data_IF_227968953322
#
_entry.id   IF_227968953322
#
_cell.length_a   1.000
_cell.length_b   1.000
_cell.length_c   1.000
_cell.angle_alpha   90.00
_cell.angle_beta   90.00
_cell.angle_gamma   90.00
#
_symmetry.space_group_name_H-M   'P 1'
#
loop_
_entity.id
_entity.type
_entity.pdbx_description
1 polymer ?
#
# COMPACT_ATOMS: atom_id res chain seq x y z
N UNK A 1 34.71 -66.08 6.81
CA UNK A 1 34.18 -67.24 7.64
C UNK A 1 33.53 -65.74 8.58
N UNK A 2 32.45 -66.74 9.18
CA UNK A 2 31.57 -65.85 10.10
C UNK A 2 32.24 -64.85 11.20
N UNK A 3 31.59 -63.83 11.55
CA UNK A 3 30.39 -63.82 12.49
C UNK A 3 29.87 -61.76 12.89
N UNK A 4 28.37 -62.26 12.57
CA UNK A 4 27.65 -60.59 12.78
C UNK A 4 27.37 -60.97 14.30
N UNK A 5 27.12 -59.81 15.32
CA UNK A 5 26.58 -58.97 15.79
C UNK A 5 24.88 -58.45 15.90
N UNK A 6 23.82 -59.39 16.16
CA UNK A 6 22.33 -58.82 16.25
C UNK A 6 22.85 -57.84 16.70
N UNK A 7 21.44 -56.79 16.50
CA UNK A 7 20.72 -55.68 17.78
C UNK A 7 20.09 -54.73 16.93
N UNK A 8 18.49 -55.52 17.18
CA UNK A 8 17.21 -54.88 17.48
C UNK A 8 17.05 -53.45 16.65
N UNK A 9 15.79 -54.20 16.47
CA UNK A 9 14.21 -53.17 15.48
C UNK A 9 14.03 -52.47 16.80
N UNK A 10 14.08 -51.35 16.30
CA UNK A 10 13.27 -49.94 17.37
C UNK A 10 12.07 -49.73 16.10
N UNK A 11 10.84 -49.91 16.79
CA UNK A 11 9.80 -49.50 15.75
C UNK A 11 9.37 -48.22 15.76
N UNK A 12 8.65 -47.54 14.98
CA UNK A 12 8.56 -46.16 14.70
C UNK A 12 8.29 -45.17 16.07
N UNK A 13 8.50 -43.82 16.15
CA UNK A 13 7.76 -42.97 16.76
C UNK A 13 7.65 -42.14 15.50
N UNK A 14 6.14 -42.19 15.34
CA UNK A 14 5.38 -41.49 14.54
C UNK A 14 5.39 -40.14 16.02
N UNK A 15 5.87 -38.86 14.84
CA UNK A 15 5.68 -37.24 15.63
C UNK A 15 4.15 -37.16 15.94
N UNK A 16 3.93 -36.72 16.87
CA UNK A 16 2.90 -36.33 17.24
C UNK A 16 1.86 -35.03 15.91
N UNK A 17 0.89 -35.43 15.36
CA UNK A 17 0.71 -34.50 14.54
C UNK A 17 0.15 -33.25 15.62
N UNK A 18 0.86 -32.04 15.46
CA UNK A 18 0.35 -30.64 15.71
C UNK A 18 -1.33 -30.41 15.59
N UNK A 19 -1.71 -30.77 16.21
CA UNK A 19 -3.37 -30.16 16.21
C UNK A 19 -3.15 -28.58 16.12
N UNK A 20 -3.20 -28.03 14.19
CA UNK A 20 -3.55 -26.81 14.26
C UNK A 20 -4.63 -26.56 14.61
N UNK A 21 -4.28 -25.36 15.70
CA UNK A 21 -5.83 -25.00 16.05
C UNK A 21 -6.74 -24.06 14.74
N UNK A 22 -7.81 -23.90 14.34
CA UNK A 22 -8.12 -23.27 13.39
C UNK A 22 -8.41 -21.63 13.61
N UNK A 23 -7.57 -21.37 12.50
CA UNK A 23 -6.55 -19.67 12.52
C UNK A 23 -8.08 -18.83 12.58
N UNK A 24 -8.14 -17.99 13.98
CA UNK A 24 -9.17 -17.33 14.44
C UNK A 24 -8.88 -15.92 12.84
N UNK A 25 -9.92 -15.93 12.00
CA UNK A 25 -9.94 -14.66 11.61
C UNK A 25 -10.90 -13.78 12.15
N UNK A 26 -9.41 -12.65 12.36
CA UNK A 26 -9.84 -11.44 12.83
C UNK A 26 -11.06 -10.87 12.78
N UNK A 27 -12.01 -10.65 13.97
CA UNK A 27 -13.01 -9.57 13.06
C UNK A 27 -13.14 -8.51 12.28
N UNK A 28 -13.80 -9.14 11.04
CA UNK A 28 -14.23 -8.01 10.17
C UNK A 28 -14.56 -6.78 10.88
N UNK A 29 -13.55 -5.46 10.69
CA UNK A 29 -14.02 -4.54 11.74
C UNK A 29 -15.01 -3.60 10.63
N UNK A 30 -15.77 -3.20 11.68
CA UNK A 30 -17.26 -2.65 11.29
C UNK A 30 -16.48 -0.87 10.74
N UNK A 31 -16.86 -0.90 9.80
CA UNK A 31 -16.88 0.34 8.79
C UNK A 31 -17.55 1.43 9.88
N UNK A 32 -16.24 2.27 10.73
CA UNK A 32 -17.22 3.79 10.71
C UNK A 32 -17.99 4.80 9.76
N UNK A 33 -19.37 4.55 10.51
CA UNK A 33 -20.22 5.26 9.82
C UNK A 33 -20.10 5.92 8.91
N UNK A 34 -18.99 7.19 9.11
CA UNK A 34 -18.75 8.17 8.24
C UNK A 34 -17.44 8.37 7.24
N UNK A 35 -16.68 7.23 7.21
CA UNK A 35 -15.60 6.76 6.32
C UNK A 35 -15.61 5.90 5.39
N UNK A 36 -15.54 6.62 3.98
CA UNK A 36 -15.67 6.58 2.50
C UNK A 36 -14.49 5.38 2.24
N UNK A 37 -13.52 4.81 2.97
CA UNK A 37 -12.32 4.02 2.96
C UNK A 37 -12.56 2.54 3.63
N UNK A 38 -12.67 1.40 3.15
CA UNK A 38 -13.09 0.56 2.91
C UNK A 38 -12.07 -0.50 3.97
N UNK A 39 -11.14 -0.41 3.95
CA UNK A 39 -9.99 -1.43 4.73
C UNK A 39 -9.21 -0.15 5.52
N UNK A 40 -9.46 0.15 6.14
CA UNK A 40 -8.63 1.45 6.91
C UNK A 40 -7.38 0.91 7.65
N UNK A 41 -6.92 -0.77 7.87
CA UNK A 41 -5.98 -1.45 8.48
C UNK A 41 -5.44 -2.32 7.57
N UNK A 42 -4.31 -3.06 7.33
CA UNK A 42 -3.83 -4.08 6.19
C UNK A 42 -4.37 -5.15 6.46
N UNK A 43 -5.47 -5.85 5.76
CA UNK A 43 -5.49 -7.12 5.38
C UNK A 43 -4.48 -8.44 5.39
N UNK A 44 -3.87 -8.11 5.92
CA UNK A 44 -2.28 -9.09 5.91
C UNK A 44 -2.41 -10.73 5.37
N UNK A 45 -3.65 -11.26 5.85
CA UNK A 45 -4.13 -12.39 5.71
C UNK A 45 -4.72 -12.54 4.23
N UNK A 46 -4.75 -11.99 3.73
CA UNK A 46 -5.04 -11.60 1.97
C UNK A 46 -3.95 -11.65 1.26
N UNK A 47 -2.54 -11.52 1.89
CA UNK A 47 -1.74 -10.95 0.78
C UNK A 47 -0.66 -11.95 1.05
N UNK A 48 -0.52 -13.00 -0.22
CA UNK A 48 0.66 -13.99 -0.54
C UNK A 48 1.78 -13.53 0.00
N UNK A 49 2.89 -14.37 -0.08
CA UNK A 49 4.68 -14.08 0.13
C UNK A 49 4.89 -14.14 -1.51
N UNK A 50 5.53 -12.58 -1.55
CA UNK A 50 5.86 -12.11 -3.45
C UNK A 50 4.82 -11.85 -3.87
N UNK A 51 3.76 -11.86 -3.68
CA UNK A 51 2.72 -11.56 -4.49
C UNK A 51 2.37 -10.78 -5.00
N UNK A 52 2.07 -10.28 -6.61
CA UNK A 52 1.88 -8.92 -7.04
C UNK A 52 0.69 -8.00 -6.68
N UNK A 53 0.83 -6.71 -6.18
CA UNK A 53 0.46 -5.87 -5.80
C UNK A 53 0.16 -5.01 -6.37
N UNK A 54 -1.30 -4.29 -6.62
CA UNK A 54 -1.75 -2.95 -7.07
C UNK A 54 -1.95 -1.51 -6.28
N UNK A 55 -1.33 -0.92 -7.01
CA UNK A 55 -1.36 0.45 -5.70
C UNK A 55 -2.43 1.58 -6.61
N UNK A 56 -2.99 2.64 -5.97
CA UNK A 56 -3.02 4.06 -6.15
C UNK A 56 -3.04 4.87 -5.42
N UNK A 57 -2.70 6.02 -5.36
CA UNK A 57 -2.65 7.24 -4.33
C UNK A 57 -3.72 8.01 -4.63
N UNK A 58 -4.39 8.85 -3.51
CA UNK A 58 -4.71 10.30 -4.39
C UNK A 58 -4.15 10.74 -3.20
N UNK A 59 -3.46 12.47 -3.55
CA UNK A 59 -3.14 13.35 -3.02
C UNK A 59 -3.33 14.27 -1.80
N UNK A 60 -2.60 14.78 -1.06
CA UNK A 60 -2.60 16.60 -0.56
C UNK A 60 -1.70 17.02 -1.32
N UNK A 61 -1.65 18.27 -0.91
CA UNK A 61 -0.56 19.01 -1.78
C UNK A 61 -0.03 19.96 -0.42
N UNK A 62 1.55 19.80 -0.14
CA UNK A 62 2.34 20.64 0.58
C UNK A 62 3.08 21.81 -0.04
N UNK A 63 3.77 22.72 0.79
CA UNK A 63 4.78 23.53 0.66
C UNK A 63 5.75 23.62 1.62
N UNK A 64 6.90 23.55 1.41
CA UNK A 64 8.17 23.47 2.49
C UNK A 64 8.72 24.97 2.36
N UNK A 65 8.52 25.14 3.64
CA UNK A 65 9.65 26.75 3.93
C UNK A 65 11.18 26.69 3.72
N UNK A 66 11.81 27.25 3.45
CA UNK A 66 13.50 26.89 2.69
C UNK A 66 13.96 27.87 3.89
N UNK A 67 15.41 27.85 4.38
CA UNK A 67 15.75 28.92 5.34
C UNK A 67 15.74 30.15 5.01
N UNK A 68 16.05 30.44 4.31
CA UNK A 68 15.60 32.28 3.29
C UNK A 68 14.37 32.16 3.28
N UNK A 69 13.42 31.86 4.39
CA UNK A 69 11.46 32.27 4.38
C UNK A 69 10.87 31.95 3.58
N UNK A 70 11.73 31.86 1.87
CA UNK A 70 11.26 31.17 0.72
C UNK A 70 10.20 29.74 0.86
N UNK A 71 9.30 29.41 -0.25
CA UNK A 71 8.37 28.80 0.04
C UNK A 71 8.43 27.75 -1.51
N UNK A 72 8.59 26.75 -1.47
CA UNK A 72 8.52 25.82 -2.54
C UNK A 72 7.91 25.45 -3.24
N UNK A 73 7.74 24.63 -4.51
CA UNK A 73 6.42 24.58 -5.79
C UNK A 73 5.71 23.49 -4.31
N UNK A 74 4.52 23.39 -5.05
CA UNK A 74 3.55 22.33 -4.52
C UNK A 74 3.96 20.93 -4.69
N UNK A 75 4.33 20.46 -3.46
CA UNK A 75 4.64 19.01 -3.76
C UNK A 75 3.50 17.97 -3.30
N UNK A 76 3.16 17.02 -3.69
CA UNK A 76 2.26 15.78 -3.14
C UNK A 76 2.66 14.89 -1.97
N UNK A 77 1.77 14.18 -1.44
CA UNK A 77 2.10 13.99 -0.29
C UNK A 77 0.75 12.64 -0.24
N UNK A 78 0.79 11.45 0.05
CA UNK A 78 -0.33 10.73 0.03
C UNK A 78 -1.58 11.49 0.99
N UNK A 79 -2.63 11.57 0.54
CA UNK A 79 -4.07 11.95 1.07
C UNK A 79 -4.68 10.39 1.40
N UNK A 80 -5.21 9.57 -0.07
CA UNK A 80 -5.79 8.30 0.28
C UNK A 80 -4.79 7.12 -0.25
N UNK A 81 -4.84 5.99 0.15
CA UNK A 81 -4.09 4.97 -0.66
C UNK A 81 -4.84 3.69 -0.43
N UNK A 82 -4.84 3.22 -1.69
CA UNK A 82 -5.56 1.61 -1.82
C UNK A 82 -4.51 0.56 -2.26
N UNK A 83 -4.52 -0.45 -2.41
CA UNK A 83 -4.03 -1.14 -2.26
C UNK A 83 -4.35 -2.32 -2.41
N UNK A 84 -4.65 -3.06 -3.59
CA UNK A 84 -5.10 -4.56 -4.05
C UNK A 84 -4.35 -5.47 -4.23
N UNK A 85 -4.31 -6.91 -4.09
CA UNK A 85 -3.80 -8.38 -4.60
C UNK A 85 -4.69 -8.55 -5.51
N UNK A 86 -4.00 -9.80 -6.40
CA UNK A 86 -4.20 -9.91 -7.86
C UNK A 86 -5.72 -10.63 -7.94
N UNK A 87 -6.30 -11.19 -6.56
CA UNK A 87 -7.95 -11.69 -6.70
C UNK A 87 -8.28 -9.91 -6.42
N UNK A 88 -8.01 -8.94 -6.30
CA UNK A 88 -8.67 -7.89 -6.76
C UNK A 88 -9.34 -7.29 -4.98
N UNK A 89 -8.89 -8.24 -4.52
CA UNK A 89 -9.35 -7.97 -2.83
C UNK A 89 -8.69 -6.83 -2.22
N UNK A 90 -8.96 -5.71 -1.74
CA UNK A 90 -8.51 -4.44 -0.99
C UNK A 90 -7.98 -5.06 0.12
N UNK A 91 -6.38 -5.23 0.25
CA UNK A 91 -5.53 -5.09 1.54
C UNK A 91 -5.48 -4.23 2.04
N UNK A 92 -5.22 -2.71 1.78
CA UNK A 92 -5.24 -1.26 2.61
C UNK A 92 -6.00 -0.56 0.98
N UNK A 93 -7.06 0.55 2.01
CA UNK A 93 -8.18 1.66 1.50
C UNK A 93 -7.83 2.22 2.43
N UNK A 94 -7.29 3.48 2.80
CA UNK A 94 -7.47 4.63 4.32
C UNK A 94 -6.55 5.57 3.55
N UNK A 95 -7.23 6.68 4.47
CA UNK A 95 -6.81 8.35 4.24
C UNK A 95 -5.71 8.47 5.45
N UNK A 96 -4.56 9.26 4.92
CA UNK A 96 -3.19 9.21 5.77
C UNK A 96 -3.52 10.96 6.29
N UNK A 97 -3.56 10.89 7.85
CA UNK A 97 -3.45 12.04 8.57
C UNK A 97 -2.00 12.74 8.71
N UNK A 98 -1.61 13.81 7.91
CA UNK A 98 -0.24 14.28 8.72
C UNK A 98 -0.42 15.67 9.51
N UNK A 99 0.40 15.49 10.37
CA UNK A 99 0.36 16.90 11.78
C UNK A 99 0.31 17.85 11.05
N UNK A 100 0.21 18.73 12.01
CA UNK A 100 0.85 20.38 11.96
C UNK A 100 2.31 20.29 12.28
N UNK A 101 3.01 20.69 10.86
CA UNK A 101 4.17 21.24 10.83
C UNK A 101 4.66 22.18 10.67
N UNK A 102 6.04 22.83 11.30
CA UNK A 102 6.34 24.40 11.47
C UNK A 102 6.46 24.80 10.15
N UNK A 103 7.27 24.44 9.53
CA UNK A 103 7.91 24.53 8.31
C UNK A 103 7.24 24.10 6.94
N UNK A 104 5.69 23.71 7.06
CA UNK A 104 4.84 22.95 6.13
C UNK A 104 3.78 23.71 5.65
N UNK A 105 3.22 24.43 4.87
CA UNK A 105 1.71 24.59 4.25
C UNK A 105 1.07 23.95 3.25
N UNK A 106 0.17 23.22 4.49
CA UNK A 106 -0.94 22.46 3.57
C UNK A 106 -1.61 23.42 2.57
N UNK A 107 -1.82 22.91 0.59
CA UNK A 107 -2.48 23.64 0.36
C UNK A 107 -3.94 23.05 -0.14
N UNK A 108 -4.89 24.02 -0.32
CA UNK A 108 -6.24 23.19 -0.51
C UNK A 108 -5.85 22.35 -1.92
N UNK A 109 -7.06 21.52 -1.97
CA UNK A 109 -7.15 20.66 -2.89
C UNK A 109 -8.44 20.49 -3.29
N UNK A 110 -8.78 20.68 -4.90
CA UNK A 110 -9.94 20.50 -5.41
C UNK A 110 -10.85 18.84 -5.21
N UNK A 111 -11.88 19.15 -4.59
CA UNK A 111 -12.93 17.23 -3.96
C UNK A 111 -12.87 17.14 -5.62
N UNK A 112 -12.65 16.79 -6.40
CA UNK A 112 -12.43 16.24 -7.45
C UNK A 112 -11.42 15.21 -7.50
N UNK A 113 -10.53 15.52 -6.66
CA UNK A 113 -9.62 14.68 -6.72
C UNK A 113 -9.45 13.58 -5.30
N UNK A 114 -10.72 13.42 -4.86
CA UNK A 114 -10.86 11.87 -4.30
C UNK A 114 -10.49 12.27 -2.71
N UNK A 115 -10.21 13.20 -2.48
CA UNK A 115 -9.65 13.52 -0.72
C UNK A 115 -10.52 14.70 -0.33
N UNK A 116 -10.98 14.61 0.96
CA UNK A 116 -11.52 16.25 1.76
C UNK A 116 -10.95 16.62 2.63
N UNK A 117 -10.64 17.29 3.50
CA UNK A 117 -10.74 18.08 4.07
C UNK A 117 -11.36 16.98 5.86
N UNK A 118 -12.93 16.30 5.67
CA UNK A 118 -13.62 15.64 6.17
C UNK A 118 -12.24 13.95 6.21
N UNK A 119 -12.64 14.19 5.28
CA UNK A 119 -11.88 12.47 5.52
C UNK A 119 -10.31 12.14 6.07
N UNK A 120 -9.50 13.50 6.00
CA UNK A 120 -8.41 13.61 6.76
C UNK A 120 -8.24 13.68 8.33
N UNK A 121 -9.61 13.80 9.04
CA UNK A 121 -10.18 13.67 10.53
C UNK A 121 -10.26 12.66 10.80
N UNK A 122 -9.93 12.26 12.23
CA UNK A 122 -9.42 10.55 13.09
C UNK A 122 -10.89 9.90 12.94
N UNK A 123 -12.42 11.34 13.25
CA UNK A 123 -13.32 10.68 13.49
C UNK A 123 -14.19 10.50 12.10
N UNK A 124 -13.39 10.11 10.80
CA UNK A 124 -13.65 10.03 9.88
C UNK A 124 -12.94 8.61 8.96
N UNK A 125 -12.30 8.11 10.13
CA UNK A 125 -11.62 6.61 9.87
C UNK A 125 -10.25 6.96 9.62
N UNK A 126 -9.42 8.34 9.51
CA UNK A 126 -8.13 8.38 8.96
C UNK A 126 -7.32 8.28 9.58
N UNK A 127 -5.87 7.51 9.60
CA UNK A 127 -4.74 7.33 10.33
C UNK A 127 -3.86 8.42 10.10
N UNK A 128 -2.92 7.85 11.05
CA UNK A 128 -1.96 8.96 11.29
C UNK A 128 -0.94 8.84 9.88
N UNK A 129 -0.33 9.65 9.48
CA UNK A 129 0.33 9.29 8.24
C UNK A 129 1.60 8.45 8.31
N UNK A 130 2.63 8.25 9.41
CA UNK A 130 3.97 7.72 9.38
C UNK A 130 2.71 6.54 9.55
N UNK A 131 2.02 6.09 10.58
CA UNK A 131 1.65 4.23 10.37
C UNK A 131 1.19 3.95 9.12
N UNK A 132 0.71 5.24 8.35
CA UNK A 132 -0.25 4.44 6.83
C UNK A 132 1.12 4.14 6.23
N UNK A 133 1.93 5.41 6.04
CA UNK A 133 3.05 5.22 5.06
C UNK A 133 4.46 3.88 5.50
N UNK A 134 4.29 3.66 6.82
CA UNK A 134 4.93 2.36 7.34
C UNK A 134 4.01 0.88 7.03
N UNK A 135 2.98 0.49 6.55
CA UNK A 135 2.12 -0.18 5.99
C UNK A 135 2.59 -0.65 5.29
N UNK A 136 2.31 0.88 4.07
CA UNK A 136 2.49 0.68 3.07
C UNK A 136 3.88 0.09 1.72
N UNK A 137 5.08 0.65 2.99
CA UNK A 137 6.69 0.33 2.33
C UNK A 137 6.49 -1.03 2.92
N UNK A 138 5.50 -1.74 4.01
CA UNK A 138 5.71 -3.09 4.39
C UNK A 138 4.83 -4.05 3.08
N UNK A 139 4.05 -3.57 2.84
CA UNK A 139 3.25 -4.10 1.38
C UNK A 139 3.67 -4.62 0.42
N UNK A 140 4.59 -2.94 0.04
CA UNK A 140 4.90 -3.18 -1.44
C UNK A 140 6.38 -3.61 -1.15
N UNK A 141 7.13 -3.78 -0.31
CA UNK A 141 8.54 -4.56 -0.14
C UNK A 141 8.51 -6.05 -1.15
N UNK A 142 9.59 -6.37 -1.69
CA UNK A 142 10.07 -7.38 -2.10
C UNK A 142 8.90 -7.96 -3.02
N UNK A 143 8.18 -6.91 -3.71
CA UNK A 143 7.18 -7.84 -4.23
C UNK A 143 7.04 -6.71 -5.84
N UNK A 144 6.71 -7.28 -6.80
CA UNK A 144 6.24 -6.67 -7.98
C UNK A 144 4.97 -5.74 -7.54
N UNK A 145 4.97 -3.94 -7.99
CA UNK A 145 4.41 -3.12 -7.71
C UNK A 145 3.34 -2.62 -9.06
N UNK A 146 2.16 -2.81 -9.70
CA UNK A 146 1.83 -1.88 -10.45
C UNK A 146 0.94 -0.72 -10.28
N UNK A 147 1.27 -0.10 -11.18
CA UNK A 147 0.11 1.31 -11.11
C UNK A 147 0.14 1.97 -11.94
N UNK A 148 -0.37 3.37 -12.37
CA UNK A 148 -0.80 4.19 -13.52
C UNK A 148 -0.43 5.47 -13.63
N UNK A 149 0.78 5.85 -13.89
CA UNK A 149 1.65 7.17 -13.96
C UNK A 149 1.79 7.56 -12.57
N UNK A 150 2.94 6.34 -12.32
CA UNK A 150 3.62 6.92 -11.19
C UNK A 150 4.31 7.60 -10.34
N UNK A 151 4.84 8.75 -12.09
CA UNK A 151 5.56 9.58 -11.16
C UNK A 151 5.08 10.49 -9.76
N UNK A 152 4.04 11.20 -9.69
CA UNK A 152 3.41 11.15 -8.32
C UNK A 152 3.68 10.65 -7.30
N UNK A 153 2.96 9.22 -7.57
CA UNK A 153 3.07 8.27 -6.05
C UNK A 153 4.15 7.98 -5.71
N UNK A 154 5.50 7.71 -6.78
CA UNK A 154 6.83 7.45 -6.04
C UNK A 154 7.24 8.50 -5.39
N UNK A 155 6.87 9.54 -5.56
CA UNK A 155 7.28 10.93 -4.80
C UNK A 155 6.32 11.31 -3.75
N UNK A 156 5.60 10.64 -2.72
CA UNK A 156 4.52 11.08 -2.68
C UNK A 156 4.72 10.39 -1.02
N UNK A 157 5.53 9.71 -0.41
CA UNK A 157 6.45 9.32 0.92
C UNK A 157 6.68 10.31 1.21
N UNK A 158 6.26 11.04 2.42
CA UNK A 158 6.86 11.90 3.43
C UNK A 158 8.13 11.17 4.32
N UNK A 159 7.86 10.15 5.03
CA UNK A 159 8.45 9.68 6.07
C UNK A 159 9.10 8.55 6.04
N UNK A 160 8.58 7.42 4.90
CA UNK A 160 9.57 6.63 4.55
C UNK A 160 9.26 6.91 2.66
N UNK A 161 10.74 7.75 2.20
CA UNK A 161 11.18 7.91 0.94
C UNK A 161 11.69 6.78 -0.24
N UNK A 162 12.22 5.61 1.08
CA UNK A 162 12.56 4.40 0.34
C UNK A 162 11.50 3.06 -0.14
N UNK A 163 9.83 3.95 0.57
CA UNK A 163 8.70 2.66 0.10
C UNK A 163 9.00 1.90 -1.02
N UNK A 164 9.69 2.07 -2.31
CA UNK A 164 9.37 1.46 -3.63
C UNK A 164 11.21 0.66 -3.96
N UNK A 165 12.02 1.11 -2.98
CA UNK A 165 13.57 0.71 -2.95
C UNK A 165 13.73 -1.13 -3.05
N UNK A 166 12.77 -1.82 -2.25
CA UNK A 166 12.75 -3.22 -2.32
C UNK A 166 12.01 -3.87 -3.73
N UNK A 167 11.66 -2.84 -4.31
CA UNK A 167 10.23 -3.40 -5.36
C UNK A 167 10.25 -3.35 -6.61
N UNK A 168 9.82 -4.45 -7.15
CA UNK A 168 9.67 -3.92 -9.14
C UNK A 168 8.58 -3.13 -9.56
N UNK A 169 8.45 -2.25 -9.58
CA UNK A 169 7.91 -0.89 -10.29
C UNK A 169 7.31 -1.40 -11.84
N UNK A 170 6.28 -1.63 -11.91
CA UNK A 170 5.26 -1.40 -13.41
C UNK A 170 4.65 -0.75 -13.24
N UNK A 171 4.74 0.43 -14.47
CA UNK A 171 4.24 1.76 -14.53
C UNK A 171 2.95 1.28 -15.91
N UNK A 172 1.81 1.14 -15.55
CA UNK A 172 1.46 0.80 -16.93
C UNK A 172 0.90 1.80 -17.73
N UNK A 173 0.93 2.75 -17.69
CA UNK A 173 1.03 3.98 -18.52
C UNK A 173 2.28 4.04 -19.38
N UNK A 174 3.58 4.14 -18.88
CA UNK A 174 4.76 3.52 -19.67
C UNK A 174 4.23 2.49 -20.45
N UNK A 175 3.99 0.96 -20.02
CA UNK A 175 3.84 -0.27 -20.17
C UNK A 175 3.14 -0.04 -21.93
N UNK A 176 1.53 0.67 -21.94
CA UNK A 176 0.93 1.26 -22.91
C UNK A 176 1.16 2.15 -23.26
N UNK A 177 1.82 3.06 -23.56
CA UNK A 177 2.50 4.25 -23.93
C UNK A 177 2.34 4.44 -25.68
N UNK A 178 1.77 3.31 -26.14
CA UNK A 178 1.87 3.18 -27.74
C UNK A 178 0.45 3.43 -28.18
N UNK A 179 -0.93 3.31 -26.54
CA UNK A 179 -2.28 3.24 -26.90
C UNK A 179 -2.77 4.84 -26.94
N UNK A 180 -1.73 5.80 -27.21
CA UNK A 180 -1.92 6.92 -27.02
C UNK A 180 -0.55 7.93 -27.73
N UNK A 181 -1.12 9.12 -28.37
CA UNK A 181 0.03 9.36 -29.42
C UNK A 181 1.29 10.16 -28.67
N UNK A 182 0.29 10.88 -27.52
CA UNK A 182 1.43 11.32 -26.62
C UNK A 182 2.03 10.92 -25.70
N UNK A 183 1.57 9.37 -25.76
CA UNK A 183 2.69 8.39 -25.11
C UNK A 183 2.02 8.50 -23.76
N UNK A 184 1.49 9.08 -23.04
CA UNK A 184 0.78 9.10 -21.44
C UNK A 184 -1.24 9.07 -21.46
N UNK A 185 -1.11 7.50 -22.19
CA UNK A 185 -2.52 7.29 -21.83
C UNK A 185 -3.54 7.03 -20.73
N UNK A 186 -4.33 7.99 -20.75
CA UNK A 186 -4.84 7.98 -19.49
C UNK A 186 -5.78 7.15 -18.88
N UNK A 187 -6.09 6.36 -17.53
CA UNK A 187 -6.10 4.96 -17.25
C UNK A 187 -7.52 5.04 -17.66
N UNK A 188 -8.54 6.33 -17.54
CA UNK A 188 -9.74 5.74 -18.98
C UNK A 188 -9.80 5.05 -20.47
N UNK A 189 -8.76 5.39 -20.62
CA UNK A 189 -8.41 5.38 -22.03
C UNK A 189 -8.47 3.72 -22.25
N UNK A 190 -7.42 3.51 -21.29
CA UNK A 190 -6.88 1.99 -21.79
C UNK A 190 -7.96 0.97 -20.80
N UNK A 191 -8.73 1.49 -19.45
CA UNK A 191 -9.66 0.65 -19.43
C UNK A 191 -11.02 0.33 -20.31
N UNK A 192 -11.20 0.85 -21.29
CA UNK A 192 -12.12 1.02 -22.34
C UNK A 192 -11.65 0.11 -23.46
N UNK A 193 -10.32 0.07 -24.07
CA UNK A 193 -10.00 -0.75 -25.08
C UNK A 193 -9.51 -2.07 -24.46
N UNK A 194 -9.28 -2.16 -23.40
CA UNK A 194 -8.94 -3.50 -22.73
C UNK A 194 -10.15 -4.19 -22.50
#
# INVERSE_FOLDING_TARGET
MALFPSRRCCLGQSEPKRNMAPKTVPPTQTPTPNCRATQTTPAWHLLQPGETGAIDMEFQKYKIQHPDGTWSKELPRIGRISVTNTQHEPILDVFAIFRNETHIKKCPQPARFGVTSKDLLLAHGGKDARTVERWAKTLLANRTVVLHGGKHDLQAFFYEQDAYTASEVVDTQVLYSRCQEDGTPGLVTLARDI
#
